data_IF_971293021864
#
_entry.id   IF_971293021864
#
_cell.length_a   1.000
_cell.length_b   1.000
_cell.length_c   1.000
_cell.angle_alpha   90.00
_cell.angle_beta   90.00
_cell.angle_gamma   90.00
#
_symmetry.space_group_name_H-M   'P 1'
#
loop_
_entity.id
_entity.type
_entity.pdbx_description
1 polymer ?
#
# COMPACT_ATOMS: atom_id res chain seq x y z
N UNK A 1 -6.85 -8.88 -9.98
CA UNK A 1 -5.71 -7.73 -9.65
C UNK A 1 -4.80 -8.71 -9.00
N UNK A 2 -3.57 -7.69 -9.20
CA UNK A 2 -2.15 -8.69 -8.66
C UNK A 2 -1.96 -8.33 -7.61
N UNK A 3 -1.49 -8.84 -6.47
CA UNK A 3 -1.07 -8.26 -4.99
C UNK A 3 0.29 -8.07 -5.13
N UNK A 4 0.66 -6.66 -4.55
CA UNK A 4 2.09 -6.31 -4.66
C UNK A 4 2.86 -7.39 -3.36
N UNK A 5 3.28 -8.50 -4.16
CA UNK A 5 3.71 -9.59 -3.31
C UNK A 5 4.79 -9.75 -3.58
N UNK A 6 6.11 -9.99 -2.85
CA UNK A 6 7.77 -10.03 -3.34
C UNK A 6 7.93 -11.84 -2.31
N UNK A 7 9.25 -12.26 -2.84
CA UNK A 7 9.35 -13.60 -2.43
C UNK A 7 10.48 -12.80 -2.01
N UNK A 8 10.84 -12.65 -0.56
CA UNK A 8 12.19 -12.09 -0.26
C UNK A 8 12.95 -12.99 1.35
N UNK A 9 13.81 -12.96 1.90
CA UNK A 9 14.28 -14.12 2.99
C UNK A 9 14.05 -12.78 4.02
N UNK A 10 13.21 -13.55 4.95
CA UNK A 10 12.94 -13.21 6.14
C UNK A 10 13.79 -14.25 7.28
N UNK A 11 14.48 -13.23 8.18
CA UNK A 11 15.62 -14.05 8.82
C UNK A 11 16.08 -15.12 8.22
N UNK A 12 16.48 -14.99 6.95
CA UNK A 12 17.30 -15.74 6.03
C UNK A 12 16.28 -16.91 5.24
N UNK A 13 15.07 -17.15 5.80
CA UNK A 13 14.02 -18.06 5.42
C UNK A 13 13.12 -17.47 4.14
N UNK A 14 13.51 -18.00 2.99
CA UNK A 14 12.15 -16.99 1.85
C UNK A 14 11.00 -17.29 2.09
N UNK A 15 10.14 -16.30 2.49
CA UNK A 15 9.13 -16.40 2.65
C UNK A 15 8.07 -15.16 1.42
N UNK A 16 6.66 -15.01 1.25
CA UNK A 16 5.99 -14.77 0.72
C UNK A 16 5.43 -13.09 1.52
N UNK A 17 5.88 -11.95 0.77
CA UNK A 17 5.64 -11.07 1.42
C UNK A 17 4.73 -10.34 1.02
N UNK A 18 3.27 -9.90 1.37
CA UNK A 18 2.77 -8.41 0.92
C UNK A 18 3.38 -6.95 1.24
N UNK A 19 3.45 -6.16 0.24
CA UNK A 19 3.54 -4.83 0.54
C UNK A 19 2.52 -4.38 0.44
N UNK A 20 1.88 -3.54 1.69
CA UNK A 20 1.26 -2.50 2.43
C UNK A 20 1.56 -1.78 2.55
N UNK A 21 1.88 -0.56 1.62
CA UNK A 21 1.87 1.21 2.25
C UNK A 21 0.81 1.71 2.79
N UNK A 22 -0.70 1.15 2.95
CA UNK A 22 -1.33 1.12 4.23
C UNK A 22 -0.84 1.12 5.88
N UNK A 23 -0.22 -0.02 6.06
CA UNK A 23 0.44 -0.36 7.16
C UNK A 23 1.22 0.37 7.76
N UNK A 24 1.18 1.21 8.80
CA UNK A 24 2.25 1.70 8.84
C UNK A 24 3.69 0.68 9.59
N UNK A 25 3.18 -0.26 10.30
CA UNK A 25 4.67 -1.31 10.97
C UNK A 25 4.46 -2.46 10.22
N UNK A 26 5.39 -2.95 10.28
CA UNK A 26 5.47 -4.27 9.71
C UNK A 26 4.97 -5.22 10.65
N UNK A 27 4.01 -6.25 10.47
CA UNK A 27 3.70 -7.39 10.77
C UNK A 27 3.87 -8.81 10.45
N UNK A 28 4.52 -9.62 11.21
CA UNK A 28 5.21 -10.86 11.39
C UNK A 28 4.10 -11.74 11.70
N UNK A 29 4.47 -13.25 11.42
CA UNK A 29 3.54 -14.27 11.59
C UNK A 29 4.68 -14.53 12.72
N UNK A 30 4.36 -15.07 13.99
CA UNK A 30 5.33 -15.81 14.86
C UNK A 30 6.68 -16.39 14.27
N UNK A 31 6.34 -17.39 13.68
CA UNK A 31 6.96 -18.57 12.69
C UNK A 31 8.02 -17.55 11.59
N UNK A 32 7.92 -16.23 11.94
CA UNK A 32 8.88 -15.71 11.23
C UNK A 32 10.12 -15.35 11.94
N UNK A 33 9.70 -14.83 13.47
CA UNK A 33 10.49 -14.42 14.63
C UNK A 33 11.29 -15.34 15.21
N UNK A 34 12.63 -15.31 15.53
CA UNK A 34 13.87 -15.96 16.68
C UNK A 34 13.25 -15.98 17.69
N UNK A 35 12.93 -14.47 18.03
CA UNK A 35 12.47 -13.92 19.63
C UNK A 35 12.19 -12.53 19.21
N UNK A 36 10.60 -12.59 20.18
CA UNK A 36 10.07 -11.86 20.36
C UNK A 36 9.72 -11.78 21.99
N UNK A 37 9.26 -9.95 22.34
CA UNK A 37 8.41 -9.77 23.73
C UNK A 37 7.32 -9.96 23.47
N UNK A 38 6.47 -10.06 24.81
CA UNK A 38 5.16 -10.39 25.11
C UNK A 38 4.32 -8.85 25.10
N UNK A 39 3.80 -8.51 24.23
CA UNK A 39 3.37 -7.07 24.35
C UNK A 39 1.82 -7.17 23.55
N UNK A 40 0.86 -6.72 23.99
CA UNK A 40 -0.51 -6.47 22.90
C UNK A 40 -0.49 -5.68 22.94
N UNK A 41 -0.87 -5.53 21.57
CA UNK A 41 -0.84 -4.69 20.36
C UNK A 41 -1.96 -4.99 19.47
N UNK A 42 -2.75 -4.27 19.56
CA UNK A 42 -4.23 -4.00 18.55
C UNK A 42 -3.69 -3.21 17.00
N UNK A 43 -4.03 -4.07 16.01
CA UNK A 43 -4.02 -3.41 14.55
C UNK A 43 -5.16 -2.96 14.23
N UNK A 44 -5.56 -2.07 13.43
CA UNK A 44 -6.87 -1.71 13.43
C UNK A 44 -6.78 -1.72 11.69
N UNK A 45 -8.11 -2.63 11.21
CA UNK A 45 -7.91 -2.85 9.48
C UNK A 45 -9.04 -1.70 9.20
N UNK A 46 -8.66 -1.43 7.50
CA UNK A 46 -9.48 -0.68 6.87
C UNK A 46 -11.51 -1.32 7.07
N UNK A 47 -11.98 -2.05 7.47
CA UNK A 47 -12.78 -2.65 8.16
C UNK A 47 -13.69 -2.06 9.29
N UNK A 48 -12.50 -1.35 9.79
CA UNK A 48 -12.65 -1.16 11.69
C UNK A 48 -12.57 -2.35 12.65
N UNK A 49 -12.40 -3.62 12.46
CA UNK A 49 -11.98 -4.76 12.75
C UNK A 49 -10.99 -4.46 13.60
N UNK A 50 -10.67 -5.38 14.84
CA UNK A 50 -9.46 -5.48 15.33
C UNK A 50 -8.57 -6.52 15.19
N UNK A 51 -7.42 -6.74 14.62
CA UNK A 51 -6.22 -7.44 14.27
C UNK A 51 -5.70 -8.15 15.25
N UNK A 52 -5.83 -8.46 16.70
CA UNK A 52 -4.98 -9.12 17.72
C UNK A 52 -3.66 -10.10 17.44
N UNK A 53 -2.46 -8.52 17.99
CA UNK A 53 -1.19 -9.06 18.05
C UNK A 53 -0.88 -9.67 19.67
N UNK A 54 -0.10 -10.61 19.51
CA UNK A 54 0.81 -11.27 20.82
C UNK A 54 2.04 -10.32 21.11
N UNK A 55 2.55 -9.68 20.56
CA UNK A 55 4.25 -9.06 20.86
C UNK A 55 5.12 -8.32 20.07
N UNK A 56 5.73 -8.05 19.94
CA UNK A 56 6.46 -7.33 19.08
C UNK A 56 8.02 -8.11 18.99
N UNK A 57 9.27 -7.72 18.29
CA UNK A 57 9.91 -8.37 17.78
C UNK A 57 11.03 -7.90 16.53
N UNK A 58 12.22 -8.27 16.32
CA UNK A 58 12.33 -7.69 15.40
C UNK A 58 12.64 -9.05 14.20
N UNK A 59 12.97 -8.64 13.21
CA UNK A 59 12.91 -9.76 11.75
C UNK A 59 14.11 -8.87 10.70
N UNK A 60 14.71 -9.72 10.08
CA UNK A 60 15.86 -9.24 9.06
C UNK A 60 15.68 -9.73 8.19
N UNK A 61 15.29 -8.52 6.50
CA UNK A 61 14.76 -8.61 5.85
C UNK A 61 16.21 -8.65 5.28
N UNK A 62 15.81 -9.39 3.81
CA UNK A 62 16.68 -9.22 3.03
C UNK A 62 15.56 -9.21 1.03
N UNK A 63 15.43 -8.68 0.64
CA UNK A 63 15.00 -7.99 -0.77
C UNK A 63 16.08 -9.05 -2.07
N UNK A 64 15.32 -9.37 -2.79
CA UNK A 64 16.33 -10.25 -3.93
C UNK A 64 17.38 -8.99 -5.01
N UNK A 65 18.53 -9.47 -4.90
CA UNK A 65 19.55 -8.61 -5.04
C UNK A 65 19.65 -7.50 -4.08
N UNK A 66 19.29 -7.09 -3.23
CA UNK A 66 19.57 -5.84 -2.04
C UNK A 66 20.63 -6.69 -1.00
N UNK A 67 20.19 -5.59 0.12
CA UNK A 67 21.32 -5.66 1.24
C UNK A 67 20.46 -6.47 2.44
N UNK A 68 20.72 -6.57 3.37
CA UNK A 68 20.26 -6.95 4.74
C UNK A 68 19.61 -5.82 5.60
N UNK A 69 18.28 -5.80 5.77
CA UNK A 69 17.97 -4.87 7.09
C UNK A 69 17.33 -5.39 8.27
N UNK A 70 17.47 -4.62 8.90
CA UNK A 70 16.56 -5.29 10.28
C UNK A 70 15.49 -4.23 10.85
N UNK A 71 14.35 -4.80 10.51
CA UNK A 71 13.10 -3.81 11.20
C UNK A 71 12.03 -4.50 12.46
N UNK A 72 11.73 -3.54 13.37
CA UNK A 72 10.68 -3.86 13.89
C UNK A 72 9.24 -4.05 13.54
N UNK A 73 9.11 -5.08 14.26
CA UNK A 73 7.79 -5.98 13.77
C UNK A 73 6.85 -6.04 14.88
N UNK A 74 5.07 -6.20 14.59
CA UNK A 74 4.55 -6.41 15.92
C UNK A 74 4.23 -7.80 15.42
N UNK A 75 4.35 -8.73 16.47
CA UNK A 75 4.30 -10.28 16.18
C UNK A 75 2.54 -10.80 16.46
N UNK A 76 2.71 -11.43 15.35
CA UNK A 76 1.02 -12.37 15.41
C UNK A 76 0.74 -13.89 15.40
N UNK A 77 0.32 -14.04 16.12
CA UNK A 77 0.13 -15.81 15.93
C UNK A 77 -0.89 -16.07 14.85
N UNK A 78 -0.90 -15.49 14.27
CA UNK A 78 -2.54 -16.07 13.32
C UNK A 78 -1.44 -15.04 11.70
N UNK A 79 -1.64 -15.54 10.39
CA UNK A 79 -1.22 -15.39 9.11
C UNK A 79 -2.59 -14.26 9.16
N UNK A 80 -1.86 -12.40 8.78
CA UNK A 80 -2.77 -11.43 8.47
C UNK A 80 -2.46 -11.65 6.49
N UNK A 81 -3.85 -11.66 5.88
CA UNK A 81 -4.25 -12.38 5.02
C UNK A 81 -3.86 -13.25 4.40
N UNK A 82 -3.67 -14.50 4.77
CA UNK A 82 -3.17 -15.16 4.95
C UNK A 82 -1.47 -15.46 4.49
N UNK A 83 -0.72 -14.41 4.16
CA UNK A 83 0.89 -14.30 4.12
C UNK A 83 1.61 -14.13 5.82
N UNK A 84 2.68 -14.57 5.53
CA UNK A 84 3.77 -14.63 6.70
C UNK A 84 4.11 -13.47 7.38
N UNK A 85 4.46 -12.14 6.39
CA UNK A 85 4.92 -11.48 6.82
C UNK A 85 4.34 -9.85 5.86
N UNK A 86 3.55 -9.38 6.72
CA UNK A 86 3.29 -7.19 6.10
C UNK A 86 4.22 -6.70 6.00
N UNK A 87 4.71 -6.06 4.80
CA UNK A 87 5.63 -5.04 4.71
C UNK A 87 4.99 -3.69 4.84
N UNK A 88 5.28 -3.47 6.15
CA UNK A 88 4.45 -1.83 6.66
C UNK A 88 5.16 -0.82 5.78
N UNK A 89 5.23 0.45 6.65
CA UNK A 89 5.87 1.36 5.99
C UNK A 89 7.13 1.81 6.59
N UNK A 90 7.54 1.24 7.81
CA UNK A 90 8.52 0.89 8.75
C UNK A 90 9.56 0.14 8.03
N UNK A 91 9.46 -0.82 7.03
CA UNK A 91 10.56 -1.93 6.77
C UNK A 91 10.38 -1.03 4.97
N UNK A 92 9.65 -0.81 4.61
CA UNK A 92 9.24 0.10 3.08
C UNK A 92 10.31 1.25 3.15
N UNK A 93 10.30 2.12 4.09
CA UNK A 93 11.21 3.22 4.84
C UNK A 93 12.72 2.01 4.64
N UNK A 94 13.06 1.56 5.53
CA UNK A 94 14.46 0.80 5.96
C UNK A 94 14.81 0.17 4.39
N UNK A 95 14.11 -0.17 3.82
CA UNK A 95 14.00 -0.58 2.54
C UNK A 95 14.78 0.28 1.10
N UNK A 96 14.74 1.47 1.76
CA UNK A 96 14.96 2.82 1.06
C UNK A 96 13.49 3.61 -0.18
N UNK A 97 12.45 2.64 0.06
CA UNK A 97 11.85 3.13 -0.71
C UNK A 97 11.20 1.54 -1.36
N UNK A 98 9.51 2.16 -2.04
CA UNK A 98 9.10 0.96 -2.37
C UNK A 98 8.22 1.25 -3.82
N UNK A 99 8.64 0.42 -5.55
CA UNK A 99 7.67 0.80 -6.73
C UNK A 99 7.37 -0.23 -6.83
N UNK A 100 6.07 -0.33 -7.32
CA UNK A 100 4.79 -1.25 -7.48
C UNK A 100 4.30 -0.93 -9.01
N UNK A 101 4.39 -2.04 -9.61
CA UNK A 101 4.35 -1.47 -11.32
C UNK A 101 2.37 -2.18 -11.41
N UNK A 102 1.77 -1.79 -12.27
CA UNK A 102 0.51 -2.30 -12.40
C UNK A 102 0.00 -4.54 -12.47
N UNK A 103 1.40 -4.69 -13.47
CA UNK A 103 1.12 -6.12 -12.84
C UNK A 103 1.46 -6.67 -11.36
N UNK A 104 1.96 -5.50 -10.33
CA UNK A 104 1.97 -6.04 -8.88
C UNK A 104 3.64 -6.16 -8.59
N UNK A 105 4.41 -5.93 -9.72
CA UNK A 105 5.94 -6.09 -9.35
C UNK A 105 6.45 -5.35 -8.54
N UNK A 106 7.16 -5.92 -7.15
CA UNK A 106 7.77 -5.66 -6.66
C UNK A 106 9.45 -4.80 -6.88
N UNK A 107 9.63 -3.33 -6.50
CA UNK A 107 11.53 -3.34 -6.68
C UNK A 107 11.46 -2.03 -5.46
N UNK A 108 13.07 -3.18 -4.60
CA UNK A 108 13.14 -1.80 -3.45
C UNK A 108 14.59 -1.24 -3.46
N UNK A 109 14.90 -0.42 -2.81
CA UNK A 109 16.54 0.59 -2.96
C UNK A 109 15.92 2.21 -3.18
N UNK A 110 16.81 2.93 -2.55
CA UNK A 110 16.65 4.22 -3.13
C UNK A 110 16.24 4.89 -4.63
N UNK A 111 14.95 5.48 -4.01
CA UNK A 111 14.30 5.94 -4.87
C UNK A 111 15.49 6.82 -5.45
N UNK A 112 16.24 6.78 -6.42
CA UNK A 112 17.26 7.84 -7.44
C UNK A 112 16.66 8.73 -8.43
N UNK A 113 15.09 8.71 -7.66
CA UNK A 113 14.69 10.02 -9.06
C UNK A 113 12.85 10.28 -8.47
N UNK A 114 12.75 10.85 -8.52
CA UNK A 114 11.20 11.55 -8.11
C UNK A 114 10.32 10.26 -8.48
N UNK A 115 9.69 9.29 -7.93
CA UNK A 115 8.81 8.55 -8.47
C UNK A 115 7.37 9.29 -8.29
N UNK A 116 6.97 10.00 -9.26
CA UNK A 116 5.27 10.52 -9.79
C UNK A 116 4.86 8.99 -10.76
N UNK A 117 4.14 8.15 -10.20
CA UNK A 117 3.58 6.87 -11.05
C UNK A 117 3.09 8.12 -11.77
N UNK A 118 2.97 8.44 -13.31
CA UNK A 118 2.10 9.04 -14.00
C UNK A 118 1.61 7.93 -14.93
N UNK A 119 0.13 7.49 -14.89
CA UNK A 119 -0.54 6.55 -16.12
C UNK A 119 -0.36 7.80 -17.72
N UNK A 120 0.24 6.21 -18.20
CA UNK A 120 0.13 6.31 -20.06
C UNK A 120 -1.22 6.53 -20.22
N UNK A 121 -2.47 6.91 -19.65
CA UNK A 121 -3.77 7.10 -19.89
C UNK A 121 -4.00 8.39 -19.81
N UNK A 122 -4.35 9.88 -20.30
CA UNK A 122 -4.99 10.75 -19.91
C UNK A 122 -5.64 10.51 -18.74
N UNK A 123 -5.70 11.12 -17.73
CA UNK A 123 -5.88 10.60 -16.15
C UNK A 123 -7.32 11.52 -16.36
N UNK A 124 -8.97 10.14 -16.39
CA UNK A 124 -10.05 10.58 -16.72
C UNK A 124 -10.87 9.64 -15.76
N UNK A 125 -11.52 10.63 -14.86
CA UNK A 125 -12.72 10.03 -13.88
C UNK A 125 -13.82 9.80 -14.72
N UNK A 126 -14.58 8.90 -15.06
CA UNK A 126 -16.25 8.57 -15.71
C UNK A 126 -17.05 8.22 -14.57
N UNK A 127 -17.76 8.89 -14.13
CA UNK A 127 -19.03 8.85 -13.10
C UNK A 127 -20.31 8.53 -13.49
N UNK A 128 -21.15 8.05 -13.14
CA UNK A 128 -22.77 8.68 -13.57
C UNK A 128 -22.50 9.82 -13.55
N UNK A 129 -22.61 10.70 -13.46
CA UNK A 129 -22.94 12.00 -12.97
C UNK A 129 -22.06 13.45 -13.33
N UNK A 130 -20.99 13.02 -14.06
CA UNK A 130 -19.33 13.64 -14.49
C UNK A 130 -18.28 12.93 -15.00
N UNK A 131 -17.92 13.55 -15.99
CA UNK A 131 -16.65 13.35 -16.33
C UNK A 131 -15.72 13.98 -16.35
N UNK A 132 -14.63 13.77 -15.93
CA UNK A 132 -13.53 14.89 -15.41
C UNK A 132 -12.14 13.87 -16.22
N UNK A 133 -11.75 14.97 -16.74
CA UNK A 133 -10.08 15.02 -17.69
C UNK A 133 -8.83 16.03 -17.01
N UNK A 134 -7.75 15.34 -16.83
CA UNK A 134 -6.52 16.38 -16.56
C UNK A 134 -5.63 16.01 -17.98
N UNK A 135 -5.95 17.47 -18.18
CA UNK A 135 -4.92 17.87 -19.53
C UNK A 135 -3.47 17.94 -18.71
N UNK A 136 -2.10 17.41 -19.05
CA UNK A 136 -0.95 17.45 -18.56
C UNK A 136 -0.27 18.94 -19.24
N UNK A 137 -0.53 19.29 -20.40
CA UNK A 137 0.02 20.42 -20.93
C UNK A 137 -0.72 21.74 -20.66
N UNK A 138 -1.71 21.73 -20.38
CA UNK A 138 -2.60 22.87 -19.67
C UNK A 138 -2.31 22.96 -18.39
N UNK A 139 -1.73 21.89 -17.63
CA UNK A 139 -1.51 21.57 -15.97
C UNK A 139 -3.06 21.81 -15.35
N UNK A 140 -4.36 21.91 -15.67
CA UNK A 140 -5.35 22.05 -15.75
C UNK A 140 -6.12 20.70 -15.69
N UNK A 141 -7.30 20.56 -14.68
CA UNK A 141 -8.67 19.70 -14.91
C UNK A 141 -9.88 20.34 -15.80
N UNK A 142 -10.37 19.50 -16.63
CA UNK A 142 -11.91 19.79 -16.64
C UNK A 142 -12.42 19.15 -16.39
N UNK A 143 -13.69 19.63 -15.83
CA UNK A 143 -14.78 18.97 -15.31
C UNK A 143 -16.24 19.06 -16.27
N UNK A 144 -16.72 17.88 -16.91
CA UNK A 144 -18.10 18.27 -17.69
C UNK A 144 -19.50 17.22 -16.83
N UNK A 145 -20.47 17.56 -16.63
CA UNK A 145 -21.69 17.66 -16.03
C UNK A 145 -22.56 16.49 -16.71
N UNK A 146 -22.79 15.10 -16.29
CA UNK A 146 -23.77 14.15 -17.61
C UNK A 146 -25.06 14.33 -16.98
N UNK A 147 -25.95 15.17 -17.62
CA UNK A 147 -26.86 15.68 -17.35
C UNK A 147 -27.97 14.56 -18.19
N UNK A 148 -29.10 14.31 -17.44
CA UNK A 148 -30.26 13.56 -17.39
C UNK A 148 -31.07 13.62 -18.96
N UNK A 149 -30.91 15.01 -19.36
CA UNK A 149 -31.07 15.01 -20.75
C UNK A 149 -30.38 15.69 -21.81
N UNK A 150 -29.05 15.47 -21.29
CA UNK A 150 -27.74 15.71 -22.06
C UNK A 150 -27.57 17.31 -22.22
N UNK A 151 -28.77 18.24 -21.19
CA UNK A 151 -28.10 20.03 -21.51
C UNK A 151 -28.22 20.32 -19.98
N UNK A 152 -26.81 21.35 -19.77
CA UNK A 152 -26.66 21.97 -18.30
C UNK A 152 -28.30 22.58 -18.60
N UNK A 153 -28.09 22.71 -16.78
CA UNK A 153 -29.48 23.47 -16.48
C UNK A 153 -28.90 25.10 -16.79
N UNK A 154 -29.77 25.60 -16.92
CA UNK A 154 -29.95 27.52 -17.20
C UNK A 154 -29.53 28.01 -15.70
N UNK A 155 -29.55 27.19 -15.00
CA UNK A 155 -29.19 28.02 -13.31
C UNK A 155 -29.08 26.71 -12.58
N UNK A 156 -27.86 26.48 -11.74
CA UNK A 156 -27.22 25.50 -10.91
C UNK A 156 -27.93 26.11 -9.17
N UNK A 157 -28.70 25.19 -8.72
CA UNK A 157 -29.16 25.48 -7.52
C UNK A 157 -28.32 24.56 -6.29
N UNK A 158 -27.62 24.82 -5.48
CA UNK A 158 -27.23 23.89 -4.28
C UNK A 158 -28.09 24.76 -3.30
N UNK A 159 -28.46 23.28 -2.91
CA UNK A 159 -29.19 23.43 -1.40
C UNK A 159 -28.71 22.50 -0.91
N UNK A 160 -28.11 23.27 0.19
CA UNK A 160 -27.27 22.15 1.63
C UNK A 160 -28.46 21.53 2.19
N UNK A 161 -29.00 20.00 2.19
CA UNK A 161 -29.95 19.17 3.12
C UNK A 161 -28.72 19.33 4.74
#
# INVERSE_FOLDING_TARGET
MALPMVWMRVNGVRRKVLVDTGCTRCIANVHCCEGWRKQRVTVLTVSGEQFSCIGAGEVTLQPPGGGCVTVDVIVSDKRPLDFDFILGMTGVAALGGVAVSKEGKVRFGPMRTEICASVDAKLRIDEKDFLVTYDPAARSWTAAWKWSNGSAPDTLSNRME
#
